data_IF_726233623329
#
_entry.id   IF_726233623329
#
_cell.length_a   1.000
_cell.length_b   1.000
_cell.length_c   1.000
_cell.angle_alpha   90.00
_cell.angle_beta   90.00
_cell.angle_gamma   90.00
#
_symmetry.space_group_name_H-M   'P 1'
#
loop_
_entity.id
_entity.type
_entity.pdbx_description
1 polymer ?
#
# COMPACT_ATOMS: atom_id res chain seq x y z
N UNK A 1 -6.50 -35.40 15.99
CA UNK A 1 -7.80 -36.08 15.70
C UNK A 1 -8.28 -37.18 14.52
N UNK A 2 -7.13 -37.66 13.81
CA UNK A 2 -6.77 -38.71 12.89
C UNK A 2 -6.18 -39.71 12.89
N UNK A 3 -4.95 -40.35 13.73
CA UNK A 3 -4.67 -41.18 14.16
C UNK A 3 -4.87 -42.22 15.09
N UNK A 4 -5.93 -42.02 15.60
CA UNK A 4 -6.81 -42.87 16.16
C UNK A 4 -8.08 -43.82 15.34
N UNK A 5 -8.03 -43.73 14.34
CA UNK A 5 -8.63 -43.98 13.07
C UNK A 5 -8.28 -45.79 12.44
N UNK A 6 -7.02 -45.41 12.65
CA UNK A 6 -5.99 -46.60 11.45
C UNK A 6 -5.87 -48.17 12.47
N UNK A 7 -6.22 -47.92 13.84
CA UNK A 7 -5.82 -49.11 14.76
C UNK A 7 -7.24 -49.94 14.92
N UNK A 8 -8.24 -49.06 14.06
CA UNK A 8 -9.27 -50.35 14.40
C UNK A 8 -9.76 -51.29 13.39
N UNK A 9 -8.61 -51.78 12.33
CA UNK A 9 -9.15 -52.37 10.97
C UNK A 9 -8.13 -53.65 10.50
N UNK A 10 -7.23 -53.98 11.98
CA UNK A 10 -5.77 -55.20 11.97
C UNK A 10 -6.25 -56.51 12.79
N UNK A 11 -7.52 -56.73 12.91
CA UNK A 11 -7.20 -58.20 14.07
C UNK A 11 -8.16 -59.11 13.02
N UNK A 12 -7.22 -60.03 12.84
CA UNK A 12 -7.49 -61.50 12.07
C UNK A 12 -5.82 -62.29 11.95
N UNK A 13 -6.07 -63.29 12.50
CA UNK A 13 -5.05 -64.34 12.36
C UNK A 13 -3.69 -64.45 12.35
N UNK A 14 -3.28 -65.89 13.62
CA UNK A 14 -1.66 -66.12 13.53
C UNK A 14 -0.31 -65.29 14.48
N UNK A 15 -0.26 -66.70 15.13
CA UNK A 15 0.87 -66.26 16.08
C UNK A 15 2.43 -66.78 15.76
N UNK A 16 3.28 -66.11 16.45
CA UNK A 16 4.16 -66.39 16.28
C UNK A 16 5.54 -65.39 15.33
N UNK A 17 5.47 -64.27 14.12
CA UNK A 17 5.96 -63.60 13.50
C UNK A 17 5.58 -62.28 13.90
N UNK A 18 4.54 -62.38 14.68
CA UNK A 18 3.89 -60.78 14.80
C UNK A 18 4.43 -59.88 14.89
N UNK A 19 5.45 -60.18 16.75
CA UNK A 19 5.98 -59.54 17.62
C UNK A 19 7.32 -58.63 17.60
N UNK A 20 8.24 -59.49 16.30
CA UNK A 20 9.37 -58.67 16.17
C UNK A 20 9.36 -57.94 14.74
N UNK A 21 7.93 -57.90 13.91
CA UNK A 21 7.67 -57.31 13.11
C UNK A 21 6.93 -55.75 13.46
N UNK A 22 6.03 -56.02 14.30
CA UNK A 22 5.42 -55.17 15.37
C UNK A 22 6.32 -54.13 15.83
N UNK A 23 7.49 -54.64 16.53
CA UNK A 23 8.35 -53.77 17.48
C UNK A 23 9.61 -53.20 16.18
N UNK A 24 9.82 -53.97 15.24
CA UNK A 24 10.17 -52.93 14.01
C UNK A 24 9.65 -51.56 13.16
N UNK A 25 8.00 -51.82 13.12
CA UNK A 25 7.48 -51.11 12.59
C UNK A 25 7.32 -49.70 13.90
N UNK A 26 7.05 -50.21 15.21
CA UNK A 26 6.78 -49.22 16.05
C UNK A 26 7.97 -48.50 16.06
N UNK A 27 9.80 -49.12 16.63
CA UNK A 27 10.80 -48.32 16.20
C UNK A 27 11.07 -47.53 14.77
N UNK A 28 11.15 -47.83 13.91
CA UNK A 28 10.53 -46.93 12.66
C UNK A 28 9.80 -46.08 12.35
N UNK A 29 8.36 -45.84 13.12
CA UNK A 29 7.74 -45.08 13.46
C UNK A 29 8.05 -44.32 14.29
N UNK A 30 8.67 -44.18 15.79
CA UNK A 30 9.42 -43.90 16.56
C UNK A 30 10.76 -42.61 15.91
N UNK A 31 11.45 -43.18 15.21
CA UNK A 31 12.90 -42.66 14.36
C UNK A 31 12.22 -41.50 13.07
N UNK A 32 10.69 -42.02 12.76
CA UNK A 32 10.21 -40.85 11.94
C UNK A 32 9.78 -39.97 12.16
N UNK A 33 8.87 -40.08 13.75
CA UNK A 33 8.52 -39.11 14.26
C UNK A 33 9.50 -37.93 15.19
N UNK A 34 10.90 -38.30 15.46
CA UNK A 34 11.90 -37.84 16.14
C UNK A 34 12.79 -36.90 14.83
N UNK A 35 12.95 -37.11 13.32
CA UNK A 35 13.13 -36.77 12.30
C UNK A 35 12.53 -35.99 12.00
N UNK A 36 10.60 -35.58 12.32
CA UNK A 36 9.89 -34.78 12.15
C UNK A 36 10.10 -33.48 13.18
N UNK A 37 10.32 -33.76 14.18
CA UNK A 37 10.37 -32.88 15.44
C UNK A 37 11.73 -32.19 14.88
N UNK A 38 12.69 -32.77 14.74
CA UNK A 38 13.79 -31.84 14.88
C UNK A 38 13.89 -31.35 13.37
N UNK A 39 13.18 -31.24 12.58
CA UNK A 39 13.03 -30.57 11.01
C UNK A 39 12.23 -29.70 11.39
N UNK A 40 11.01 -29.46 12.21
CA UNK A 40 10.40 -28.43 12.86
C UNK A 40 11.05 -27.54 13.71
N UNK A 41 12.13 -27.89 14.76
CA UNK A 41 12.66 -26.98 15.74
C UNK A 41 13.77 -26.25 14.94
N UNK A 42 14.47 -26.90 13.80
CA UNK A 42 15.33 -26.38 13.20
C UNK A 42 14.64 -25.19 12.45
N UNK A 43 13.54 -25.46 11.64
CA UNK A 43 12.51 -24.36 10.98
C UNK A 43 12.13 -22.76 11.78
N UNK A 44 11.80 -23.44 13.23
CA UNK A 44 11.69 -22.09 14.03
C UNK A 44 13.01 -21.33 14.64
N UNK A 45 13.91 -22.20 15.09
CA UNK A 45 15.91 -21.34 15.61
C UNK A 45 15.97 -20.58 13.95
N UNK A 46 15.94 -21.29 13.12
CA UNK A 46 16.08 -20.67 11.88
C UNK A 46 15.49 -19.51 11.92
N UNK A 47 13.97 -19.12 12.16
CA UNK A 47 12.88 -18.38 12.02
C UNK A 47 13.21 -17.05 13.07
N UNK A 48 13.68 -17.73 14.13
CA UNK A 48 14.06 -16.79 15.60
C UNK A 48 15.36 -15.92 15.42
N UNK A 49 16.80 -16.53 14.68
CA UNK A 49 17.68 -16.11 13.89
C UNK A 49 17.74 -15.25 12.98
N UNK A 50 17.17 -16.13 11.88
CA UNK A 50 16.68 -14.91 11.17
C UNK A 50 15.59 -13.71 11.51
N UNK A 51 14.96 -13.46 12.58
CA UNK A 51 14.59 -12.33 13.05
C UNK A 51 15.68 -11.61 13.91
N UNK A 52 16.00 -12.06 14.64
CA UNK A 52 17.23 -11.59 15.30
C UNK A 52 18.32 -10.91 14.18
N UNK A 53 18.99 -11.41 13.51
CA UNK A 53 19.51 -10.42 12.29
C UNK A 53 19.01 -9.66 11.38
N UNK A 54 17.94 -10.08 11.04
CA UNK A 54 17.13 -9.00 10.63
C UNK A 54 16.60 -7.75 11.49
N UNK A 55 16.41 -7.46 13.01
CA UNK A 55 16.46 -6.62 13.53
C UNK A 55 17.74 -5.71 13.54
N UNK A 56 18.55 -6.62 13.51
CA UNK A 56 19.99 -5.96 14.42
C UNK A 56 20.36 -5.30 12.55
N UNK A 57 20.21 -5.73 11.53
CA UNK A 57 20.51 -5.75 9.86
C UNK A 57 19.19 -4.18 9.90
N UNK A 58 18.22 -4.51 10.07
CA UNK A 58 17.09 -3.38 9.94
C UNK A 58 17.93 -1.97 10.97
N UNK A 59 18.29 -1.90 11.61
CA UNK A 59 18.81 -1.42 13.08
C UNK A 59 20.09 -0.29 12.51
N UNK A 60 21.07 -1.58 11.85
CA UNK A 60 22.35 -0.35 11.31
C UNK A 60 21.90 -0.27 10.01
N UNK A 61 21.18 -0.63 9.20
CA UNK A 61 20.10 -0.05 8.11
C UNK A 61 19.44 1.54 8.17
N UNK A 62 18.76 1.39 9.23
CA UNK A 62 17.54 2.41 9.48
C UNK A 62 18.97 3.76 9.96
N UNK A 63 19.94 3.57 10.46
CA UNK A 63 21.01 4.59 10.57
C UNK A 63 21.57 5.11 9.30
N UNK A 64 21.75 4.59 8.39
CA UNK A 64 22.62 5.25 7.11
C UNK A 64 20.80 5.19 6.17
N UNK A 65 20.08 4.46 6.17
CA UNK A 65 18.65 5.47 5.42
C UNK A 65 18.43 6.57 6.40
N UNK A 66 18.34 6.87 7.20
CA UNK A 66 18.24 8.34 7.99
C UNK A 66 19.15 9.20 7.25
N UNK A 67 20.20 9.31 7.03
CA UNK A 67 21.25 10.02 6.79
C UNK A 67 21.09 10.20 5.32
N UNK A 68 20.85 9.20 4.32
CA UNK A 68 20.66 9.52 3.15
C UNK A 68 19.65 10.11 2.93
N UNK A 69 18.14 9.91 3.60
CA UNK A 69 16.80 10.64 3.22
C UNK A 69 17.03 12.11 3.71
N UNK A 70 17.10 12.50 4.67
CA UNK A 70 17.92 13.59 5.65
C UNK A 70 18.87 14.41 4.55
N UNK A 71 19.11 14.00 3.65
CA UNK A 71 20.24 14.39 2.99
C UNK A 71 19.74 15.73 1.76
N UNK A 72 20.12 16.89 1.96
CA UNK A 72 19.38 17.92 0.96
C UNK A 72 19.71 17.61 -0.50
N UNK A 73 20.49 16.28 -0.57
CA UNK A 73 20.54 16.14 -2.21
C UNK A 73 19.49 15.24 -2.31
N UNK A 74 19.15 14.47 -1.64
CA UNK A 74 18.08 13.34 -1.88
C UNK A 74 16.88 14.14 -2.15
N UNK A 75 16.25 14.53 -1.02
CA UNK A 75 15.07 15.58 -1.02
C UNK A 75 14.99 16.41 -2.10
N UNK A 76 15.99 17.13 -2.64
CA UNK A 76 16.02 18.01 -4.22
C UNK A 76 16.21 16.71 -5.03
N UNK A 77 16.48 15.97 -5.13
CA UNK A 77 16.22 14.90 -6.33
C UNK A 77 14.73 14.49 -6.07
N UNK A 78 13.97 14.13 -5.52
CA UNK A 78 12.60 13.96 -5.44
C UNK A 78 11.81 15.11 -5.84
N UNK A 79 12.35 16.13 -5.27
CA UNK A 79 11.41 17.55 -5.59
C UNK A 79 11.89 17.83 -7.33
N UNK A 80 12.75 17.41 -8.28
CA UNK A 80 13.42 17.56 -9.29
C UNK A 80 12.38 16.56 -10.43
N UNK A 81 12.04 15.17 -10.02
CA UNK A 81 11.53 14.02 -10.22
C UNK A 81 9.99 14.77 -9.86
N UNK A 82 8.99 14.65 -9.20
CA UNK A 82 8.38 15.56 -9.25
C UNK A 82 7.94 16.58 -10.08
N UNK A 83 8.51 17.76 -10.34
CA UNK A 83 8.83 18.64 -11.77
C UNK A 83 8.68 18.19 -13.13
N UNK A 84 9.54 17.46 -12.96
CA UNK A 84 9.61 16.90 -14.51
C UNK A 84 8.90 16.14 -14.99
N UNK A 85 7.79 15.23 -13.97
CA UNK A 85 7.12 14.26 -14.26
C UNK A 85 5.55 15.48 -14.27
N UNK A 86 5.44 16.28 -13.36
CA UNK A 86 4.80 17.20 -14.36
C UNK A 86 4.65 17.93 -15.21
N UNK A 87 5.77 18.56 -15.74
CA UNK A 87 6.18 19.32 -16.82
C UNK A 87 5.66 18.01 -18.15
N UNK A 88 5.97 17.14 -17.68
CA UNK A 88 6.10 15.49 -19.17
C UNK A 88 4.12 15.49 -19.15
N UNK A 89 3.76 15.83 -17.89
CA UNK A 89 2.12 15.91 -18.46
C UNK A 89 1.75 16.88 -18.49
N UNK A 90 2.30 18.14 -18.55
CA UNK A 90 1.44 19.21 -18.94
C UNK A 90 1.77 19.44 -20.40
N UNK A 91 2.58 18.90 -20.57
CA UNK A 91 2.72 19.24 -22.55
C UNK A 91 2.17 17.95 -23.52
N UNK A 92 1.07 17.41 -22.93
CA UNK A 92 0.24 16.12 -23.19
C UNK A 92 -0.70 17.15 -24.08
N UNK A 93 -0.61 17.06 -25.52
CA UNK A 93 -1.49 17.62 -26.30
C UNK A 93 -2.75 17.01 -26.65
N UNK A 94 -3.37 16.94 -27.08
CA UNK A 94 -4.55 16.14 -28.25
C UNK A 94 -4.19 16.18 -29.61
N UNK A 95 -3.94 14.89 -30.08
CA UNK A 95 -3.23 14.65 -31.68
C UNK A 95 -1.55 14.38 -31.25
N UNK A 96 -1.39 13.84 -30.35
CA UNK A 96 0.29 13.78 -30.18
C UNK A 96 0.84 12.41 -30.98
N UNK A 97 1.80 12.53 -31.58
CA UNK A 97 2.55 11.72 -32.30
C UNK A 97 2.71 10.22 -31.59
N UNK A 98 2.78 9.49 -31.77
CA UNK A 98 2.29 7.97 -31.08
C UNK A 98 3.79 7.44 -30.72
N UNK A 99 4.72 8.08 -30.53
CA UNK A 99 6.25 8.52 -29.98
C UNK A 99 6.40 9.40 -28.85
N UNK A 100 5.45 10.17 -28.88
CA UNK A 100 5.56 10.76 -27.17
C UNK A 100 4.30 10.22 -25.88
N UNK A 101 3.34 9.51 -27.15
CA UNK A 101 2.86 8.70 -26.17
C UNK A 101 3.42 7.48 -25.07
N UNK A 102 4.14 6.80 -26.30
CA UNK A 102 5.42 5.53 -25.75
C UNK A 102 6.03 6.05 -24.34
N UNK A 103 6.95 7.62 -24.64
CA UNK A 103 7.86 8.58 -24.09
C UNK A 103 7.10 8.65 -22.46
N UNK A 104 6.11 9.35 -22.76
CA UNK A 104 4.98 9.37 -21.66
C UNK A 104 5.05 8.13 -20.93
N UNK A 105 4.10 7.19 -21.26
CA UNK A 105 4.03 6.03 -20.33
C UNK A 105 4.76 5.28 -19.92
N UNK A 106 6.13 5.22 -20.76
CA UNK A 106 7.69 4.88 -19.58
C UNK A 106 8.14 5.95 -18.71
N UNK A 107 8.04 7.14 -18.84
CA UNK A 107 8.37 8.30 -18.09
C UNK A 107 7.58 8.31 -16.78
N UNK A 108 6.03 7.71 -16.77
CA UNK A 108 4.84 7.36 -15.67
C UNK A 108 5.39 6.17 -15.02
N UNK A 109 5.74 5.01 -15.48
CA UNK A 109 6.12 4.28 -14.74
C UNK A 109 7.76 4.41 -14.42
N UNK A 110 8.33 5.33 -14.71
CA UNK A 110 9.77 5.44 -13.87
C UNK A 110 9.54 6.55 -13.23
N UNK A 111 8.89 7.44 -13.13
CA UNK A 111 8.49 8.30 -12.10
C UNK A 111 8.13 7.41 -10.97
N UNK A 112 7.47 6.97 -11.00
CA UNK A 112 6.16 6.18 -10.03
C UNK A 112 6.89 5.27 -9.41
N UNK A 113 7.86 4.08 -9.65
CA UNK A 113 8.81 3.21 -9.31
C UNK A 113 9.57 4.42 -8.37
N UNK A 114 10.15 5.57 -8.84
CA UNK A 114 10.96 6.43 -7.84
C UNK A 114 10.19 6.81 -6.92
N UNK A 115 9.08 7.36 -6.73
CA UNK A 115 8.52 7.20 -5.78
C UNK A 115 7.62 6.44 -4.60
N UNK A 116 7.88 5.38 -5.15
CA UNK A 116 7.60 3.90 -4.69
C UNK A 116 8.30 3.85 -3.66
N UNK A 117 10.58 3.72 -4.26
CA UNK A 117 11.38 3.68 -3.10
C UNK A 117 11.67 4.49 -2.43
N UNK A 118 11.19 5.76 -2.90
CA UNK A 118 11.31 6.75 -1.81
C UNK A 118 10.58 6.27 -0.21
N UNK A 119 9.08 5.91 -0.74
CA UNK A 119 8.12 5.63 -0.17
C UNK A 119 8.52 4.84 1.12
N UNK A 120 9.13 3.33 0.63
CA UNK A 120 9.74 2.29 1.68
C UNK A 120 10.88 2.93 2.04
N UNK A 121 11.54 3.13 1.58
CA UNK A 121 12.82 4.15 2.51
C UNK A 121 12.66 4.90 3.66
N UNK A 122 11.32 5.99 3.41
CA UNK A 122 10.97 6.45 4.61
C UNK A 122 10.22 5.76 5.58
N UNK A 123 9.37 4.45 5.10
CA UNK A 123 8.71 3.62 5.56
C UNK A 123 9.72 3.03 6.92
N UNK A 124 10.58 2.43 6.02
CA UNK A 124 12.06 1.27 6.76
C UNK A 124 13.12 2.60 7.47
N UNK A 125 13.03 3.49 7.19
CA UNK A 125 13.84 4.55 8.40
C UNK A 125 12.87 5.61 9.43
N UNK A 126 11.46 5.78 9.33
CA UNK A 126 10.91 6.20 10.85
C UNK A 126 10.29 5.18 11.41
N UNK A 127 9.89 4.07 10.36
CA UNK A 127 9.19 3.42 11.23
C UNK A 127 7.34 3.71 10.98
N UNK A 128 6.26 2.39 10.81
CA UNK A 128 5.37 2.70 10.56
C UNK A 128 4.14 3.48 11.21
N UNK A 129 5.06 3.28 12.35
CA UNK A 129 3.43 4.03 13.51
C UNK A 129 4.13 5.87 13.24
N UNK A 130 4.91 6.08 13.54
CA UNK A 130 5.32 7.74 13.30
C UNK A 130 5.88 8.43 11.32
N UNK A 131 5.78 7.20 10.56
CA UNK A 131 5.50 7.58 9.73
C UNK A 131 4.06 8.46 9.51
N UNK A 132 2.72 7.19 9.81
CA UNK A 132 1.63 7.60 9.75
C UNK A 132 0.68 8.87 10.45
N UNK A 133 1.79 9.03 11.77
CA UNK A 133 1.62 10.42 12.85
C UNK A 133 1.76 11.64 11.70
N UNK A 134 2.60 11.73 10.50
CA UNK A 134 2.59 13.34 9.84
C UNK A 134 1.57 12.91 8.90
N UNK A 135 0.73 13.85 8.47
CA UNK A 135 -0.37 14.41 7.60
C UNK A 135 0.25 13.98 6.40
N UNK A 136 1.00 14.91 6.40
CA UNK A 136 1.79 15.36 4.88
C UNK A 136 2.29 14.03 4.48
N UNK A 137 2.63 13.20 5.29
CA UNK A 137 3.59 11.96 4.86
C UNK A 137 2.57 10.82 4.49
N UNK A 138 1.53 10.55 5.66
CA UNK A 138 0.47 10.12 4.56
C UNK A 138 -0.26 10.17 3.38
N UNK A 139 -0.53 11.32 3.08
CA UNK A 139 -0.78 12.19 2.45
C UNK A 139 -0.30 11.51 0.78
N UNK A 140 1.33 11.73 1.61
CA UNK A 140 2.19 11.42 -0.36
C UNK A 140 2.10 9.74 -0.40
N UNK A 141 2.21 9.32 0.66
CA UNK A 141 1.80 7.78 0.70
C UNK A 141 0.61 7.41 0.25
N UNK A 142 -0.35 7.79 0.00
CA UNK A 142 -1.29 7.72 -0.45
C UNK A 142 -1.35 7.96 -2.06
N UNK A 143 -1.18 8.87 -2.24
CA UNK A 143 -0.49 9.70 -3.78
C UNK A 143 0.36 8.55 -4.72
N UNK A 144 0.99 7.39 -3.82
CA UNK A 144 1.68 6.65 -4.04
C UNK A 144 1.00 5.41 -4.09
N UNK A 145 0.50 4.93 -3.46
CA UNK A 145 -0.66 3.72 -3.55
C UNK A 145 -1.28 3.88 -4.63
N UNK A 146 -2.17 5.23 -4.93
CA UNK A 146 -2.97 5.15 -6.10
C UNK A 146 -2.35 5.16 -7.51
N UNK A 147 -1.13 5.70 -7.91
CA UNK A 147 -0.23 5.60 -8.70
C UNK A 147 0.56 4.01 -9.06
N UNK A 148 0.69 3.45 -7.85
CA UNK A 148 0.53 2.13 -8.30
C UNK A 148 -0.34 0.88 -8.70
N UNK A 149 -1.66 1.48 -8.07
CA UNK A 149 -2.98 0.69 -8.32
C UNK A 149 -3.12 0.99 -9.47
N UNK A 150 -2.84 2.54 -10.06
CA UNK A 150 -2.59 2.32 -11.51
C UNK A 150 -1.87 1.69 -12.59
N UNK A 151 -0.51 1.25 -12.10
CA UNK A 151 0.20 0.20 -13.34
C UNK A 151 -0.31 -1.08 -12.96
N UNK A 152 -0.66 -1.34 -11.94
CA UNK A 152 -1.28 -3.08 -11.44
C UNK A 152 -2.20 -3.19 -12.33
N UNK A 153 -3.65 -2.11 -12.15
CA UNK A 153 -4.97 -2.28 -12.86
C UNK A 153 -5.05 -2.13 -14.19
N UNK A 154 -4.14 -2.32 -14.87
CA UNK A 154 -4.18 -1.76 -16.30
C UNK A 154 -5.18 -2.38 -17.06
N UNK A 155 -5.92 -3.32 -16.47
CA UNK A 155 -6.81 -4.46 -17.23
C UNK A 155 -8.02 -4.23 -17.69
N UNK A 156 -8.75 -3.00 -17.26
CA UNK A 156 -10.55 -2.78 -17.54
C UNK A 156 -10.63 -1.51 -17.77
N UNK A 157 -11.06 -0.76 -18.72
CA UNK A 157 -11.37 0.35 -19.62
C UNK A 157 -11.94 1.42 -18.40
N UNK A 158 -11.63 1.25 -17.35
CA UNK A 158 -11.91 2.96 -16.79
C UNK A 158 -11.17 3.50 -16.57
N UNK A 159 -9.49 3.32 -17.06
CA UNK A 159 -8.38 3.96 -16.25
C UNK A 159 -8.33 5.36 -16.71
N UNK A 160 -9.15 6.55 -17.44
CA UNK A 160 -8.84 7.85 -17.94
C UNK A 160 -8.67 8.56 -16.20
N UNK A 161 -9.74 8.15 -15.80
CA UNK A 161 -9.53 8.76 -14.27
C UNK A 161 -8.15 8.60 -13.34
N UNK A 162 -7.90 7.15 -13.87
CA UNK A 162 -5.98 6.98 -13.03
C UNK A 162 -4.75 7.98 -13.81
N UNK A 163 -5.33 8.13 -15.14
CA UNK A 163 -4.64 9.24 -15.67
C UNK A 163 -4.45 10.77 -14.95
N UNK A 164 -5.63 11.06 -14.68
CA UNK A 164 -5.64 12.25 -13.65
C UNK A 164 -5.59 12.19 -12.55
N UNK A 165 -5.17 11.61 -11.41
CA UNK A 165 -4.36 10.75 -10.28
C UNK A 165 -2.63 11.32 -10.66
N UNK A 166 -2.38 11.27 -11.45
CA UNK A 166 -1.04 11.41 -11.49
C UNK A 166 -0.48 12.83 -11.15
N UNK A 167 -2.05 13.85 -11.87
CA UNK A 167 -1.07 15.18 -11.06
C UNK A 167 -1.49 15.58 -9.70
N UNK A 168 -2.12 14.59 -8.71
CA UNK A 168 -1.86 14.53 -7.64
C UNK A 168 -0.75 14.37 -6.86
N UNK A 169 0.79 13.82 -7.48
CA UNK A 169 2.12 14.11 -7.72
C UNK A 169 2.37 15.87 -7.38
N UNK A 170 1.79 16.50 -8.11
CA UNK A 170 2.36 18.17 -7.69
C UNK A 170 2.01 18.29 -6.17
N UNK A 171 0.99 17.46 -5.57
CA UNK A 171 0.67 18.07 -4.35
C UNK A 171 1.87 17.53 -3.05
N UNK A 172 3.13 16.83 -4.00
CA UNK A 172 4.15 16.19 -3.08
C UNK A 172 5.04 17.27 -2.60
N UNK A 173 4.42 18.45 -3.98
CA UNK A 173 5.77 19.18 -3.84
C UNK A 173 4.92 20.70 -2.50
N UNK A 174 4.04 20.25 -1.68
CA UNK A 174 3.41 20.83 -0.96
C UNK A 174 4.71 20.04 0.54
N UNK A 175 4.85 19.12 0.32
CA UNK A 175 5.79 18.69 1.64
C UNK A 175 7.02 18.89 1.13
N UNK A 176 7.87 19.96 0.11
CA UNK A 176 8.86 20.26 0.18
C UNK A 176 9.13 21.93 0.27
N UNK A 177 8.00 22.71 0.28
CA UNK A 177 7.64 24.22 0.23
C UNK A 177 7.21 24.24 1.43
N UNK A 178 7.77 25.17 2.38
CA UNK A 178 7.50 25.15 3.78
C UNK A 178 6.19 26.40 3.64
N UNK A 179 6.45 27.43 2.59
CA UNK A 179 5.09 28.30 2.36
C UNK A 179 4.04 27.22 1.71
N UNK A 180 3.92 26.51 1.07
CA UNK A 180 2.51 25.62 0.41
C UNK A 180 1.81 25.19 1.39
N UNK A 181 2.86 24.17 2.93
CA UNK A 181 2.71 24.02 4.09
C UNK A 181 1.48 24.48 4.59
N UNK A 182 1.93 25.88 4.90
CA UNK A 182 1.52 26.87 5.52
C UNK A 182 0.23 26.94 5.11
N UNK A 183 -0.24 27.58 3.60
CA UNK A 183 -1.50 27.70 2.86
C UNK A 183 -2.29 26.70 3.04
N UNK A 184 -1.86 25.41 2.90
CA UNK A 184 -2.75 24.26 2.60
C UNK A 184 -3.14 24.18 4.24
N UNK A 185 -2.37 24.36 5.17
CA UNK A 185 -2.91 24.69 6.54
C UNK A 185 -4.02 25.11 7.30
N UNK A 186 -3.58 26.92 6.29
CA UNK A 186 -4.29 27.90 6.90
C UNK A 186 -5.48 27.62 6.28
N UNK A 187 -6.02 27.08 4.87
CA UNK A 187 -6.88 26.52 4.09
C UNK A 187 -7.66 25.46 4.85
N UNK A 188 -6.94 24.81 5.37
CA UNK A 188 -7.84 23.74 6.11
C UNK A 188 -8.29 24.16 7.05
N UNK A 189 -8.08 24.97 7.74
CA UNK A 189 -8.62 25.59 9.08
C UNK A 189 -9.63 26.48 9.09
N UNK A 190 -10.01 27.62 7.50
CA UNK A 190 -10.52 28.00 6.93
C UNK A 190 -11.91 27.34 6.60
N UNK A 191 -11.80 25.74 5.86
CA UNK A 191 -12.95 24.82 5.92
C UNK A 191 -13.27 24.41 6.77
N UNK A 192 -13.00 24.54 7.80
CA UNK A 192 -13.96 24.12 9.06
C UNK A 192 -14.95 24.94 8.90
N UNK A 193 -14.90 26.17 9.29
CA UNK A 193 -16.17 27.74 9.62
C UNK A 193 -16.93 27.63 8.58
N UNK A 194 -16.04 27.48 7.04
CA UNK A 194 -16.61 27.47 5.59
C UNK A 194 -17.74 26.44 5.52
N UNK A 195 -17.34 25.10 5.98
CA UNK A 195 -18.16 23.95 5.95
C UNK A 195 -19.36 24.22 7.04
N UNK A 196 -19.49 25.18 7.83
CA UNK A 196 -20.85 24.94 8.39
C UNK A 196 -22.04 26.29 7.50
N UNK A 197 -21.13 27.06 6.70
CA UNK A 197 -22.11 28.14 6.46
C UNK A 197 -21.85 27.61 5.03
N UNK A 198 -21.44 26.74 4.26
CA UNK A 198 -21.85 25.90 3.19
C UNK A 198 -22.87 24.95 3.30
N UNK A 199 -23.04 24.39 4.69
CA UNK A 199 -24.16 23.31 4.96
C UNK A 199 -25.39 23.85 5.31
N UNK A 200 -25.62 25.34 5.78
CA UNK A 200 -26.53 25.88 5.55
C UNK A 200 -27.25 26.80 4.58
N UNK A 201 -26.23 27.13 3.65
CA UNK A 201 -26.33 27.36 2.56
C UNK A 201 -26.98 26.26 1.28
N UNK A 202 -26.29 25.03 1.76
CA UNK A 202 -26.43 23.53 0.73
C UNK A 202 -28.36 23.39 1.22
N UNK A 203 -28.29 23.54 2.46
CA UNK A 203 -30.10 23.25 2.98
C UNK A 203 -30.58 24.29 2.55
N UNK A 204 -30.70 25.44 2.63
CA UNK A 204 -31.78 26.25 1.81
C UNK A 204 -31.94 25.99 0.75
N UNK A 205 -30.77 25.76 -0.48
CA UNK A 205 -30.80 25.55 -1.64
C UNK A 205 -31.33 24.23 -1.81
N UNK A 206 -31.78 23.07 -0.92
CA UNK A 206 -32.38 22.15 -1.01
C UNK A 206 -33.63 22.08 -0.63
N UNK A 207 -34.24 23.24 0.31
CA UNK A 207 -35.54 23.62 0.61
C UNK A 207 -36.31 24.06 -0.51
N UNK A 208 -35.46 25.30 -1.48
CA UNK A 208 -35.97 25.58 -2.47
C UNK A 208 -36.06 24.55 -3.71
N UNK A 209 -35.39 23.81 -3.86
CA UNK A 209 -35.19 22.64 -5.02
C UNK A 209 -36.70 21.78 -4.91
N UNK A 210 -37.19 21.57 -3.53
CA UNK A 210 -38.26 20.75 -2.72
C UNK A 210 -39.27 21.43 -3.30
N UNK A 211 -39.40 22.58 -2.78
CA UNK A 211 -40.94 23.31 -3.03
C UNK A 211 -40.64 23.56 -4.70
N UNK A 212 -39.73 24.42 -5.24
CA UNK A 212 -39.77 24.21 -7.05
C UNK A 212 -40.77 23.17 -7.36
N UNK A 213 -39.72 21.78 -6.96
CA UNK A 213 -40.40 21.13 -7.66
C UNK A 213 -41.58 20.08 -7.29
N UNK A 214 -42.21 20.48 -6.18
CA UNK A 214 -43.77 20.19 -5.75
C UNK A 214 -44.62 21.18 -6.36
N UNK A 215 -44.18 22.29 -6.41
CA UNK A 215 -45.14 23.52 -7.35
C UNK A 215 -45.26 23.07 -8.87
N UNK A 216 -44.02 22.65 -9.31
CA UNK A 216 -44.11 22.01 -10.97
C UNK A 216 -44.91 21.27 -10.57
N UNK A 217 -44.91 20.25 -10.22
CA UNK A 217 -45.39 19.03 -10.24
C UNK A 217 -47.05 19.07 -9.86
N UNK A 218 -47.40 20.11 -8.97
CA UNK A 218 -48.78 20.69 -8.83
C UNK A 218 -49.36 21.16 -10.02
N UNK A 219 -48.86 21.83 -10.64
CA UNK A 219 -48.88 22.70 -11.94
C UNK A 219 -49.09 21.81 -13.07
N UNK A 220 -48.28 20.79 -13.16
CA UNK A 220 -48.40 19.98 -14.24
C UNK A 220 -49.68 18.96 -14.65
N UNK A 221 -50.42 18.61 -13.00
CA UNK A 221 -50.96 17.18 -12.91
C UNK A 221 -52.18 18.68 -12.86
N UNK A 222 -52.91 19.28 -12.61
CA UNK A 222 -53.83 20.52 -13.10
C UNK A 222 -54.14 20.77 -14.10
#
# INVERSE_FOLDING_TARGET
>A
MQVSAFLSSADEETPGTSAAHLDLHIKATDSCLKADEGCHEMSLEATETWQGLIQNLLREMKGKLLMIIESKYFQRAIMMAILVNTITLGVEHHNEPEELTQILEISNVVFTSLFSVEMILNLSAYGFFQYLCSPFNVFDSIVVIISVSEIVGHTDGGLSVLRTFRLLRVFKLVRFMPALRCQFLVLMKTMDSVATFSMLLLLFVFIFRYIYMCVFLSIVIS
#
